data_IF_982181525219
#
_entry.id   IF_982181525219
#
_cell.length_a   1.000
_cell.length_b   1.000
_cell.length_c   1.000
_cell.angle_alpha   90.00
_cell.angle_beta   90.00
_cell.angle_gamma   90.00
#
_symmetry.space_group_name_H-M   'P 1'
#
loop_
_entity.id
_entity.type
_entity.pdbx_description
1 polymer ?
#
# COMPACT_ATOMS: atom_id res chain seq x y z
N UNK A 1 -34.50 35.07 -57.27
CA UNK A 1 -34.08 33.27 -57.16
C UNK A 1 -33.07 33.12 -56.27
N UNK A 2 -32.71 33.24 -54.82
CA UNK A 2 -31.50 33.07 -54.47
C UNK A 2 -31.50 32.40 -53.32
N UNK A 3 -30.33 31.16 -53.33
CA UNK A 3 -30.81 30.13 -53.05
C UNK A 3 -29.53 30.67 -51.45
N UNK A 4 -30.78 30.04 -50.41
CA UNK A 4 -30.29 30.03 -48.88
C UNK A 4 -29.93 28.96 -48.52
N UNK A 5 -28.38 28.99 -48.69
CA UNK A 5 -27.39 27.93 -48.46
C UNK A 5 -27.50 27.30 -46.83
N UNK A 6 -28.34 26.72 -46.42
CA UNK A 6 -28.10 25.88 -44.89
C UNK A 6 -26.96 25.55 -44.67
N UNK A 7 -26.25 26.58 -43.64
CA UNK A 7 -25.11 25.58 -42.92
C UNK A 7 -25.27 25.28 -41.90
N UNK A 8 -26.09 23.55 -42.24
CA UNK A 8 -26.17 22.79 -40.71
C UNK A 8 -24.90 23.00 -39.86
N UNK A 9 -24.66 23.57 -38.76
CA UNK A 9 -23.98 22.96 -38.02
C UNK A 9 -23.93 21.72 -37.29
N UNK A 10 -23.01 20.98 -37.36
CA UNK A 10 -23.01 19.54 -36.40
C UNK A 10 -22.84 19.89 -35.40
N UNK A 11 -24.17 19.16 -34.67
CA UNK A 11 -24.63 19.10 -33.51
C UNK A 11 -23.48 18.19 -32.38
N UNK A 12 -23.67 19.47 -31.47
CA UNK A 12 -22.69 19.07 -30.02
C UNK A 12 -22.95 17.55 -29.77
N UNK A 13 -21.72 16.61 -30.06
CA UNK A 13 -21.88 15.26 -30.03
C UNK A 13 -21.77 15.60 -28.00
N UNK A 14 -22.74 14.83 -27.80
CA UNK A 14 -22.75 14.41 -25.78
C UNK A 14 -21.15 14.30 -25.95
N UNK A 15 -19.96 14.83 -24.90
CA UNK A 15 -19.02 13.95 -24.11
C UNK A 15 -19.69 12.67 -23.60
N UNK A 16 -19.54 11.83 -24.64
CA UNK A 16 -20.06 10.03 -24.21
C UNK A 16 -18.64 10.33 -22.62
N UNK A 17 -18.98 10.65 -21.50
CA UNK A 17 -18.31 9.77 -20.29
C UNK A 17 -17.75 8.30 -21.09
N UNK A 18 -16.58 8.54 -21.49
CA UNK A 18 -16.19 7.27 -22.06
C UNK A 18 -16.16 6.53 -20.07
N UNK A 19 -17.56 5.42 -20.05
CA UNK A 19 -17.67 4.63 -19.07
C UNK A 19 -16.03 4.20 -18.70
N UNK A 20 -15.67 4.01 -17.45
CA UNK A 20 -14.31 3.59 -17.61
C UNK A 20 -14.91 2.17 -17.53
N UNK A 21 -13.34 1.29 -17.98
CA UNK A 21 -13.47 -0.02 -18.51
C UNK A 21 -13.84 -0.38 -17.23
N UNK A 22 -14.46 -1.51 -17.28
CA UNK A 22 -15.24 -2.34 -16.04
C UNK A 22 -14.08 -3.01 -15.62
N UNK A 23 -12.80 -3.80 -16.22
CA UNK A 23 -11.83 -4.17 -15.71
C UNK A 23 -10.93 -3.58 -14.52
N UNK A 24 -11.23 -2.24 -14.99
CA UNK A 24 -10.41 -1.39 -13.75
C UNK A 24 -11.15 -1.07 -12.59
N UNK A 25 -12.40 -0.77 -13.20
CA UNK A 25 -13.52 -0.43 -12.21
C UNK A 25 -13.21 -1.42 -11.09
N UNK A 26 -13.64 -2.88 -11.61
CA UNK A 26 -13.55 -3.62 -10.34
C UNK A 26 -12.04 -3.63 -10.04
N UNK A 27 -11.00 -4.10 -10.66
CA UNK A 27 -9.79 -3.59 -9.74
C UNK A 27 -9.96 -2.69 -8.80
N UNK A 28 -10.06 -1.07 -9.17
CA UNK A 28 -9.90 -0.12 -8.27
C UNK A 28 -10.78 -0.50 -7.02
N UNK A 29 -12.20 -0.76 -7.41
CA UNK A 29 -13.05 -1.32 -6.31
C UNK A 29 -12.22 -2.46 -4.97
N UNK A 30 -11.29 -3.09 -5.48
CA UNK A 30 -11.04 -4.61 -4.97
C UNK A 30 -10.14 -4.08 -4.24
N UNK A 31 -9.11 -2.93 -4.94
CA UNK A 31 -8.07 -2.98 -3.81
C UNK A 31 -7.64 -1.73 -3.64
N UNK A 32 -8.50 -0.45 -3.89
CA UNK A 32 -8.34 0.80 -3.44
C UNK A 32 -8.61 0.71 -1.92
N UNK A 33 -9.64 0.04 -1.13
CA UNK A 33 -9.22 -0.23 0.46
C UNK A 33 -8.21 -0.69 0.99
N UNK A 34 -7.46 -1.69 0.82
CA UNK A 34 -6.53 -2.09 0.87
C UNK A 34 -5.32 -1.48 0.39
N UNK A 35 -5.04 -0.92 -0.27
CA UNK A 35 -3.96 0.03 -0.40
C UNK A 35 -4.22 1.25 0.27
N UNK A 36 -5.03 1.71 0.33
CA UNK A 36 -5.53 2.87 1.32
C UNK A 36 -4.82 2.43 2.42
N UNK A 37 -4.90 1.55 3.35
CA UNK A 37 -4.91 1.29 4.52
C UNK A 37 -3.57 0.16 5.04
N UNK A 38 -2.74 -0.06 3.28
CA UNK A 38 -1.32 0.31 3.74
C UNK A 38 -0.92 1.38 3.50
N UNK A 39 -0.86 2.54 2.98
CA UNK A 39 -0.86 3.40 2.91
C UNK A 39 -0.56 4.20 4.22
N UNK A 40 -1.42 4.38 5.10
CA UNK A 40 -1.78 5.17 5.77
C UNK A 40 -0.81 4.60 7.11
N UNK A 41 -0.26 3.40 7.35
CA UNK A 41 1.19 2.55 7.96
C UNK A 41 1.94 3.44 7.41
N UNK A 42 2.35 4.06 6.87
CA UNK A 42 3.70 4.88 6.06
C UNK A 42 3.44 6.48 5.93
N UNK A 43 1.96 6.99 5.92
CA UNK A 43 1.83 8.28 6.31
C UNK A 43 1.39 8.08 6.95
N UNK A 44 1.37 9.66 7.52
CA UNK A 44 1.05 10.31 9.03
C UNK A 44 -0.87 10.65 9.36
N UNK A 45 -1.60 10.77 8.08
CA UNK A 45 -2.48 11.07 8.10
C UNK A 45 -3.21 10.53 7.04
N UNK A 46 -5.25 10.17 7.25
CA UNK A 46 -5.68 9.89 6.01
C UNK A 46 -5.61 10.29 4.63
N UNK A 47 -5.43 11.36 4.75
CA UNK A 47 -5.70 12.95 3.93
C UNK A 47 -4.33 12.59 2.56
N UNK A 48 -3.10 12.53 3.46
CA UNK A 48 -2.01 11.96 2.30
C UNK A 48 -2.01 10.57 1.82
N UNK A 49 -2.61 9.99 2.78
CA UNK A 49 -2.79 8.08 2.09
C UNK A 49 -3.94 8.30 0.86
N UNK A 50 -4.96 8.66 1.01
CA UNK A 50 -5.38 9.03 -0.10
C UNK A 50 -5.30 9.62 -1.23
N UNK A 51 -4.38 10.78 -0.96
CA UNK A 51 -3.97 11.33 -2.25
C UNK A 51 -2.74 10.51 -2.93
N UNK A 52 -2.06 9.96 -2.26
CA UNK A 52 -0.64 8.98 -2.62
C UNK A 52 -1.80 7.67 -3.57
N UNK A 53 -2.99 7.13 -3.37
CA UNK A 53 -3.23 6.11 -3.67
C UNK A 53 -4.13 6.08 -5.07
N UNK A 54 -4.95 7.99 -4.67
CA UNK A 54 -5.39 8.32 -6.16
C UNK A 54 -4.41 8.87 -7.34
N UNK A 55 -3.52 9.42 -6.87
CA UNK A 55 -2.36 9.43 -7.85
C UNK A 55 -1.79 7.96 -8.68
N UNK A 56 -1.50 7.12 -7.57
CA UNK A 56 -1.35 5.74 -8.13
C UNK A 56 -2.55 4.99 -9.24
N UNK A 57 -3.80 5.24 -8.99
CA UNK A 57 -4.57 5.01 -9.50
C UNK A 57 -5.57 5.59 -10.82
N UNK A 58 -4.89 6.96 -10.72
CA UNK A 58 -5.04 7.98 -12.10
C UNK A 58 -3.39 7.48 -13.31
N UNK A 59 -2.26 7.14 -12.39
CA UNK A 59 -1.52 6.47 -13.22
C UNK A 59 -2.05 4.81 -13.88
N UNK A 60 -2.51 4.49 -13.00
CA UNK A 60 -2.84 3.21 -13.67
C UNK A 60 -4.05 3.10 -14.75
N UNK A 61 -4.86 3.75 -14.14
CA UNK A 61 -6.13 4.28 -15.21
C UNK A 61 -5.21 4.98 -16.71
N UNK A 62 -4.52 5.45 -16.86
CA UNK A 62 -4.01 6.47 -18.06
C UNK A 62 -2.88 5.44 -18.21
N UNK A 63 -2.82 4.15 -17.97
CA UNK A 63 -1.50 2.49 -18.88
C UNK A 63 -2.53 1.16 -18.94
N UNK A 64 -3.97 1.47 -18.51
CA UNK A 64 -4.49 0.26 -18.07
C UNK A 64 -4.68 -0.65 -19.10
N UNK A 65 -4.67 -0.56 -20.24
CA UNK A 65 -4.44 -1.24 -21.13
C UNK A 65 -2.83 -2.22 -21.66
N UNK A 66 -1.84 -1.43 -21.14
CA UNK A 66 -0.43 -1.23 -20.92
C UNK A 66 -0.47 -2.60 -19.80
N UNK A 67 -1.23 -2.09 -18.80
CA UNK A 67 -1.11 -3.01 -17.81
C UNK A 67 -1.64 -4.39 -17.34
N UNK A 68 -2.78 -4.81 -18.26
CA UNK A 68 -3.30 -5.71 -19.02
C UNK A 68 -2.69 -7.12 -19.82
N UNK A 69 -1.53 -6.30 -19.97
CA UNK A 69 -1.01 -7.02 -21.49
C UNK A 69 0.24 -7.49 -20.35
N UNK A 70 0.92 -7.30 -18.87
CA UNK A 70 1.80 -7.54 -18.79
C UNK A 70 1.69 -9.23 -17.89
N UNK A 71 2.61 -9.89 -17.75
CA UNK A 71 2.04 -11.22 -17.25
C UNK A 71 2.20 -10.72 -15.47
N UNK A 72 2.05 -10.00 -14.86
CA UNK A 72 1.62 -9.86 -13.52
C UNK A 72 1.46 -8.39 -13.57
N UNK A 73 -0.05 -7.62 -13.71
CA UNK A 73 -0.94 -6.83 -13.52
C UNK A 73 -0.81 -6.10 -12.02
N UNK A 74 -1.15 -7.17 -11.24
CA UNK A 74 -1.37 -6.78 -9.88
C UNK A 74 0.42 -6.54 -9.13
N UNK A 75 1.07 -7.70 -9.85
CA UNK A 75 2.36 -7.00 -8.91
C UNK A 75 2.93 -5.88 -9.84
N UNK A 76 2.64 -5.04 -10.95
CA UNK A 76 2.78 -4.30 -11.76
C UNK A 76 2.39 -2.81 -10.90
N UNK A 77 0.97 -2.86 -10.36
CA UNK A 77 -0.07 -2.06 -9.73
C UNK A 77 0.68 -1.88 -8.21
N UNK A 78 0.70 -3.01 -7.74
CA UNK A 78 1.63 -2.48 -5.92
C UNK A 78 2.75 -2.10 -6.78
N UNK A 79 3.65 -2.08 -7.53
CA UNK A 79 4.89 -1.39 -7.82
C UNK A 79 4.64 0.13 -7.15
N UNK A 80 3.84 0.76 -8.62
CA UNK A 80 3.50 2.13 -8.91
C UNK A 80 2.77 2.83 -7.74
N UNK A 81 2.12 1.75 -6.45
CA UNK A 81 1.45 2.20 -5.88
C UNK A 81 2.45 2.63 -4.62
N UNK A 82 3.47 1.44 -4.36
CA UNK A 82 4.36 1.84 -3.12
C UNK A 82 4.88 2.62 -3.92
N UNK A 83 5.57 3.14 -4.95
CA UNK A 83 6.63 4.57 -5.30
C UNK A 83 5.61 5.43 -4.85
N UNK A 84 4.23 5.65 -5.05
CA UNK A 84 3.54 6.82 -4.54
C UNK A 84 3.63 7.20 -3.31
N UNK A 85 3.35 6.45 -2.19
CA UNK A 85 3.32 6.10 -1.12
C UNK A 85 4.62 6.55 -0.71
N UNK A 86 5.95 6.22 -1.20
CA UNK A 86 7.31 6.43 -0.86
C UNK A 86 7.97 7.86 -1.27
N UNK A 87 7.42 8.55 -2.29
CA UNK A 87 7.18 9.71 -2.96
C UNK A 87 6.37 10.68 -1.87
N UNK A 88 5.28 10.41 -1.91
CA UNK A 88 4.86 11.59 -0.77
C UNK A 88 5.15 11.07 0.44
N UNK A 89 5.48 10.39 1.54
CA UNK A 89 6.57 10.33 2.37
C UNK A 89 7.70 11.26 2.68
N UNK A 90 8.46 10.62 1.03
CA UNK A 90 9.71 11.74 1.03
C UNK A 90 9.59 13.36 0.57
N UNK A 91 8.74 13.71 -0.24
CA UNK A 91 8.42 14.86 -0.55
C UNK A 91 7.94 15.39 0.68
N UNK A 92 7.41 14.63 2.08
CA UNK A 92 6.87 15.32 3.40
C UNK A 92 7.56 15.81 4.15
N UNK A 93 9.18 14.94 3.99
CA UNK A 93 10.21 15.08 4.79
C UNK A 93 10.13 14.43 5.79
N UNK A 94 8.70 13.73 6.12
CA UNK A 94 9.21 12.67 7.50
C UNK A 94 9.09 11.41 7.31
N UNK A 95 9.75 11.15 8.15
CA UNK A 95 9.73 9.27 8.36
C UNK A 95 8.27 9.01 8.25
N UNK A 96 8.39 7.53 7.64
CA UNK A 96 6.92 7.00 7.66
C UNK A 96 6.77 6.54 9.60
N UNK A 97 5.37 6.97 9.80
CA UNK A 97 4.97 6.32 10.94
C UNK A 97 5.80 5.19 11.17
N UNK A 98 5.12 3.91 10.48
CA UNK A 98 6.18 2.69 11.01
C UNK A 98 7.32 3.03 11.01
N UNK A 99 7.99 3.91 10.56
CA UNK A 99 9.30 4.16 10.54
C UNK A 99 10.03 5.08 11.67
N UNK A 100 8.86 5.79 12.04
CA UNK A 100 9.14 7.22 12.56
C UNK A 100 9.04 6.18 14.36
N UNK A 101 10.40 6.60 14.99
CA UNK A 101 10.22 6.83 16.74
C UNK A 101 8.92 7.54 17.28
N UNK A 102 8.76 8.45 16.94
CA UNK A 102 8.07 9.01 17.92
C UNK A 102 6.51 8.62 17.70
N UNK A 103 6.39 8.62 16.63
CA UNK A 103 4.81 8.13 16.35
C UNK A 103 4.09 6.81 16.07
N UNK A 104 5.19 6.21 16.34
CA UNK A 104 4.63 4.55 16.89
C UNK A 104 4.51 4.43 18.13
N UNK A 105 5.60 5.46 18.94
CA UNK A 105 5.52 5.27 20.86
C UNK A 105 4.26 6.19 21.09
N UNK A 106 3.41 6.46 20.59
CA UNK A 106 1.95 6.99 21.04
C UNK A 106 0.87 6.29 20.64
N UNK A 107 1.33 4.88 19.80
CA UNK A 107 0.23 4.25 19.38
C UNK A 107 0.78 2.72 20.78
N UNK A 108 1.54 2.75 20.93
CA UNK A 108 2.33 1.81 22.11
C UNK A 108 2.03 2.21 23.65
N UNK A 109 1.88 3.14 23.91
CA UNK A 109 1.49 3.93 25.16
C UNK A 109 0.28 3.93 25.33
N UNK A 110 -0.72 3.76 24.56
CA UNK A 110 -2.69 4.24 24.99
C UNK A 110 -3.35 3.16 26.42
N UNK A 111 -2.42 1.91 26.68
CA UNK A 111 -3.00 0.91 27.57
C UNK A 111 -1.64 0.25 28.19
N UNK A 112 -0.27 0.81 28.16
CA UNK A 112 0.51 -0.18 28.64
C UNK A 112 0.60 -0.18 30.53
N UNK A 113 1.38 -1.05 30.88
CA UNK A 113 0.93 -1.59 32.24
C UNK A 113 2.66 -1.18 32.46
N UNK A 114 3.60 -1.29 31.92
CA UNK A 114 4.87 -0.55 32.08
C UNK A 114 5.44 0.14 30.87
N UNK A 115 5.10 1.59 30.60
CA UNK A 115 5.24 1.88 29.36
C UNK A 115 6.88 2.26 29.43
N UNK A 116 7.74 1.91 29.93
CA UNK A 116 9.24 2.26 29.39
C UNK A 116 9.42 1.28 28.92
N UNK A 117 9.19 -0.13 29.38
CA UNK A 117 9.85 -1.55 28.76
C UNK A 117 8.70 -1.41 27.48
N UNK A 118 7.53 -1.12 27.57
CA UNK A 118 7.05 -1.31 26.31
C UNK A 118 7.66 -0.50 24.74
N UNK A 119 8.18 0.76 25.54
CA UNK A 119 8.66 1.67 24.24
C UNK A 119 10.17 1.20 23.89
N UNK A 120 10.36 0.78 25.07
CA UNK A 120 12.41 -0.49 24.48
C UNK A 120 11.82 -1.17 23.44
N UNK A 121 11.08 -2.03 23.87
CA UNK A 121 10.79 -3.05 22.96
C UNK A 121 10.07 -2.94 21.59
N UNK A 122 9.19 -1.68 21.71
CA UNK A 122 9.08 -0.94 20.19
C UNK A 122 9.70 -0.58 19.39
N UNK A 123 10.67 0.27 19.83
CA UNK A 123 11.96 0.64 19.30
C UNK A 123 12.92 -0.08 18.80
N UNK A 124 13.14 -1.40 19.56
CA UNK A 124 13.49 -2.34 19.16
C UNK A 124 13.51 -3.38 17.92
N UNK A 125 11.81 -3.39 17.82
CA UNK A 125 11.23 -4.12 17.12
C UNK A 125 11.54 -3.17 15.46
N UNK A 126 11.33 -1.78 15.95
CA UNK A 126 11.12 -0.83 14.64
C UNK A 126 12.43 -0.58 13.89
N UNK A 127 13.29 -0.83 14.95
CA UNK A 127 15.16 -1.28 14.24
C UNK A 127 14.82 -1.93 13.75
N UNK A 128 14.80 -3.36 14.26
CA UNK A 128 14.86 -4.78 13.50
C UNK A 128 13.89 -4.88 12.16
N UNK A 129 12.51 -3.75 11.84
CA UNK A 129 12.05 -3.70 11.16
C UNK A 129 12.51 -3.44 9.93
N UNK A 130 13.46 -1.60 10.08
CA UNK A 130 14.04 -1.45 9.19
C UNK A 130 15.32 -1.81 8.25
N UNK A 131 15.68 -3.02 8.70
CA UNK A 131 16.81 -4.14 8.52
C UNK A 131 16.24 -4.93 7.34
N UNK A 132 14.17 -4.78 7.11
CA UNK A 132 14.07 -6.04 6.39
C UNK A 132 13.80 -5.33 4.98
N UNK A 133 13.86 -6.43 3.89
CA UNK A 133 14.15 -6.23 2.37
C UNK A 133 12.78 -5.46 2.64
N UNK A 134 11.96 -4.42 1.54
CA UNK A 134 11.06 -3.78 1.56
C UNK A 134 9.81 -5.16 1.01
N UNK A 135 10.02 -5.71 0.25
CA UNK A 135 9.30 -7.25 -0.15
C UNK A 135 8.70 -7.95 1.44
N UNK A 136 9.56 -8.21 2.26
CA UNK A 136 9.87 -8.64 3.86
C UNK A 136 8.60 -7.62 4.42
N UNK A 137 8.67 -6.35 4.40
CA UNK A 137 8.39 -5.53 5.05
C UNK A 137 6.77 -5.64 4.56
N UNK A 138 6.58 -5.40 3.55
CA UNK A 138 5.21 -5.43 3.08
C UNK A 138 4.34 -6.70 3.20
N UNK A 139 4.84 -7.38 3.08
CA UNK A 139 4.33 -9.31 3.66
C UNK A 139 4.41 -9.10 4.77
N UNK A 140 5.03 -8.44 6.24
CA UNK A 140 4.89 -8.22 7.39
C UNK A 140 3.86 -7.22 7.59
N UNK A 141 3.96 -6.35 7.42
CA UNK A 141 2.72 -5.32 7.40
C UNK A 141 1.33 -5.98 6.87
N UNK A 142 1.06 -6.42 5.58
CA UNK A 142 -0.42 -6.97 4.88
C UNK A 142 -0.64 -8.03 6.11
N UNK A 143 0.09 -9.04 6.56
CA UNK A 143 -0.31 -10.19 7.14
C UNK A 143 -0.43 -9.66 8.75
N UNK A 144 0.13 -8.88 9.62
CA UNK A 144 0.53 -8.76 10.79
C UNK A 144 -0.16 -7.32 11.28
N UNK A 145 -0.26 -6.33 10.60
CA UNK A 145 -0.82 -5.31 10.82
C UNK A 145 -2.67 -5.03 9.96
N UNK A 146 -2.73 -5.81 8.89
CA UNK A 146 -3.66 -5.87 8.25
C UNK A 146 -4.78 -7.13 8.08
N UNK A 147 -4.11 -7.68 8.81
CA UNK A 147 -4.87 -9.54 9.33
C UNK A 147 -5.03 -10.25 7.91
N UNK A 148 -4.24 -9.81 6.78
CA UNK A 148 -4.59 -10.51 5.52
C UNK A 148 -3.95 -11.99 5.55
N UNK A 149 -4.53 -13.22 4.95
CA UNK A 149 -4.35 -14.00 4.80
C UNK A 149 -3.16 -14.67 3.48
N UNK A 150 -2.47 -15.68 3.45
CA UNK A 150 -1.30 -15.59 1.91
C UNK A 150 -1.79 -15.93 1.26
N UNK A 151 -3.21 -16.35 0.54
CA UNK A 151 -3.81 -15.97 -0.48
C UNK A 151 -4.01 -14.17 -0.98
N UNK A 152 -4.89 -13.95 -0.30
CA UNK A 152 -5.11 -12.28 -0.05
C UNK A 152 -3.82 -11.58 0.11
N UNK A 153 -2.69 -12.05 0.60
CA UNK A 153 -1.40 -11.07 0.41
C UNK A 153 -0.89 -11.17 -0.99
N UNK A 154 -1.03 -12.40 -1.76
CA UNK A 154 -0.28 -12.96 -2.41
C UNK A 154 -1.74 -11.77 -3.80
N UNK A 155 -2.57 -11.75 -3.46
CA UNK A 155 -3.77 -11.46 -4.88
C UNK A 155 -2.96 -10.08 -4.84
N UNK A 156 -2.73 -9.27 -3.90
CA UNK A 156 -2.40 -7.88 -3.46
C UNK A 156 -0.96 -7.60 -4.09
N UNK A 157 -0.09 -8.34 -3.52
CA UNK A 157 1.15 -7.84 -3.97
C UNK A 157 1.70 -8.26 -5.46
N UNK A 158 0.75 -9.16 -5.94
CA UNK A 158 1.12 -10.00 -7.09
C UNK A 158 2.32 -11.00 -7.12
N UNK A 159 2.43 -11.96 -5.85
CA UNK A 159 3.21 -13.13 -5.80
C UNK A 159 2.38 -14.41 -5.43
N UNK A 160 2.97 -15.54 -5.45
CA UNK A 160 2.47 -16.58 -4.75
C UNK A 160 2.04 -17.03 -3.55
N UNK A 161 0.84 -17.38 -2.98
CA UNK A 161 0.67 -17.59 -1.72
C UNK A 161 2.32 -18.46 -0.82
N UNK A 162 3.23 -19.39 -1.75
CA UNK A 162 4.15 -19.71 -1.38
C UNK A 162 5.23 -19.01 -1.09
N UNK A 163 5.23 -17.86 -1.96
CA UNK A 163 6.13 -16.72 -1.41
C UNK A 163 5.98 -16.10 -0.08
N UNK A 164 4.50 -15.62 -0.15
CA UNK A 164 4.06 -15.27 1.18
C UNK A 164 4.49 -16.01 2.19
N UNK A 165 4.35 -17.61 1.98
CA UNK A 165 4.33 -18.29 3.45
C UNK A 165 6.22 -18.17 3.40
N UNK A 166 6.78 -18.12 2.47
CA UNK A 166 8.74 -18.21 2.81
C UNK A 166 9.15 -16.80 3.27
N UNK A 167 8.55 -15.59 2.62
CA UNK A 167 8.77 -14.45 2.97
C UNK A 167 8.86 -13.98 4.34
N UNK A 168 7.51 -14.51 4.84
CA UNK A 168 7.16 -14.41 6.36
C UNK A 168 8.20 -15.44 7.16
N UNK A 169 8.34 -16.53 6.63
CA UNK A 169 9.48 -17.40 7.58
C UNK A 169 10.95 -16.74 7.82
N UNK A 170 11.32 -15.65 6.37
CA UNK A 170 12.48 -15.43 6.19
C UNK A 170 12.51 -14.08 6.90
N UNK A 171 11.28 -13.39 6.95
CA UNK A 171 11.38 -12.30 7.85
C UNK A 171 11.33 -12.40 9.33
N UNK A 172 10.48 -13.56 9.80
CA UNK A 172 10.67 -13.74 11.04
C UNK A 172 11.74 -14.28 11.82
N UNK A 173 12.59 -15.12 10.88
CA UNK A 173 13.84 -15.61 11.07
C UNK A 173 14.83 -14.53 11.46
N UNK A 174 15.18 -13.06 10.15
CA UNK A 174 15.30 -12.01 10.08
C UNK A 174 15.49 -11.22 11.63
N UNK A 175 14.25 -11.16 12.01
CA UNK A 175 13.71 -10.25 13.43
C UNK A 175 14.19 -10.92 14.29
N UNK A 176 14.50 -12.47 14.78
CA UNK A 176 14.70 -12.86 15.77
C UNK A 176 16.32 -12.80 16.00
N UNK A 177 16.85 -12.95 14.63
CA UNK A 177 18.50 -12.99 14.84
C UNK A 177 18.94 -11.21 15.49
N UNK A 178 18.00 -10.12 14.69
CA UNK A 178 18.26 -8.70 15.07
C UNK A 178 17.92 -8.66 16.66
N UNK A 179 16.68 -9.44 17.18
CA UNK A 179 16.26 -9.19 18.66
C UNK A 179 16.94 -9.68 19.69
N UNK A 180 17.16 -11.35 19.57
CA UNK A 180 17.42 -12.07 20.41
C UNK A 180 16.72 -13.10 20.39
N UNK A 181 16.42 -14.34 20.53
CA UNK A 181 15.72 -15.37 21.21
C UNK A 181 14.35 -15.40 22.18
N UNK A 182 14.80 -14.25 23.05
CA UNK A 182 13.64 -14.03 23.70
C UNK A 182 12.36 -12.74 23.65
N UNK A 183 12.94 -12.16 22.70
CA UNK A 183 11.87 -10.98 22.32
C UNK A 183 10.74 -10.62 21.19
N UNK A 184 11.12 -12.22 19.77
CA UNK A 184 10.40 -12.19 18.98
C UNK A 184 9.28 -12.77 18.81
N UNK A 185 8.58 -13.31 20.16
CA UNK A 185 7.24 -13.96 20.11
C UNK A 185 6.19 -13.16 21.46
N UNK A 186 6.54 -12.45 21.97
CA UNK A 186 5.62 -11.68 23.34
C UNK A 186 4.89 -11.42 22.42
N UNK A 187 4.23 -10.69 21.59
CA UNK A 187 2.80 -9.99 20.77
C UNK A 187 1.95 -10.79 20.48
N UNK A 188 1.61 -12.21 20.99
CA UNK A 188 0.23 -12.50 21.01
C UNK A 188 0.25 -13.45 22.52
N UNK A 189 -0.40 -12.95 23.16
CA UNK A 189 -1.23 -13.84 23.84
C UNK A 189 -2.59 -13.11 24.04
#
# INVERSE_FOLDING_TARGET
MTEYRSRTRPGTEPMAQQLPDLSFTAFHQMNRPRYIHYAETFLHNRHDAEEAIDSAFEQLLRTWDKVLLVENPSGYAWTVMRNKVNDHSRARRRRPPLLDDEAFNTFALRDAVDPYGQITETLALMRAMRQLTERQLDVMVMTYLHGLNAPEVADVLGITSATVRSTVRHATRRLRDILGPDRAMEGRR
#
